data_IF_027775567021
#
_entry.id   IF_027775567021
#
_cell.length_a   1.000
_cell.length_b   1.000
_cell.length_c   1.000
_cell.angle_alpha   90.00
_cell.angle_beta   90.00
_cell.angle_gamma   90.00
#
_symmetry.space_group_name_H-M   'P 1'
#
loop_
_entity.id
_entity.type
_entity.pdbx_description
1 polymer ?
#
# COMPACT_ATOMS: atom_id res chain seq x y z
N UNK A 1 -22.19 -0.21 30.97
CA UNK A 1 -23.00 0.03 29.25
C UNK A 1 -24.69 -0.71 28.86
N UNK A 2 -25.34 0.07 29.11
CA UNK A 2 -27.00 -0.46 29.29
C UNK A 2 -26.71 -2.37 28.17
N UNK A 3 -27.67 -3.11 28.24
CA UNK A 3 -27.43 -4.46 27.87
C UNK A 3 -27.99 -4.40 26.03
N UNK A 4 -28.45 -3.16 25.55
CA UNK A 4 -29.15 -2.74 24.34
C UNK A 4 -27.43 -2.38 23.78
N UNK A 5 -26.95 -1.29 24.37
CA UNK A 5 -25.99 -0.78 23.33
C UNK A 5 -24.80 -2.05 23.30
N UNK A 6 -24.43 -2.84 24.16
CA UNK A 6 -23.51 -3.77 23.96
C UNK A 6 -24.21 -5.24 22.52
N UNK A 7 -25.63 -5.49 22.65
CA UNK A 7 -25.78 -6.25 21.35
C UNK A 7 -25.60 -5.10 20.16
N UNK A 8 -25.96 -4.07 19.80
CA UNK A 8 -26.17 -3.26 18.93
C UNK A 8 -24.41 -3.16 18.40
N UNK A 9 -23.30 -2.87 19.23
CA UNK A 9 -21.62 -3.33 18.96
C UNK A 9 -21.54 -4.49 18.49
N UNK A 10 -22.30 -5.36 18.29
CA UNK A 10 -21.67 -6.78 17.62
C UNK A 10 -22.52 -6.93 16.01
N UNK A 11 -23.51 -5.62 15.50
CA UNK A 11 -23.98 -5.60 14.47
C UNK A 11 -23.54 -4.74 13.56
N UNK A 12 -22.97 -5.25 12.12
CA UNK A 12 -22.61 -4.45 11.26
C UNK A 12 -23.45 -3.97 10.50
N UNK A 13 -24.20 -2.06 10.23
CA UNK A 13 -24.92 -2.02 8.92
C UNK A 13 -24.45 -1.31 8.14
N UNK A 14 -25.09 -1.58 6.99
CA UNK A 14 -24.02 -1.18 5.72
C UNK A 14 -25.15 -0.28 5.13
N UNK A 15 -24.75 1.20 4.68
CA UNK A 15 -25.91 2.37 3.67
C UNK A 15 -25.10 2.41 2.61
N UNK A 16 -25.88 2.31 1.63
CA UNK A 16 -25.14 2.24 0.07
C UNK A 16 -26.05 2.78 -0.57
N UNK A 17 -25.69 3.62 -1.69
CA UNK A 17 -26.56 4.29 -2.70
C UNK A 17 -26.64 3.53 -3.59
N UNK A 18 -25.44 2.66 -4.15
CA UNK A 18 -25.38 2.24 -5.12
C UNK A 18 -26.31 1.07 -5.43
N UNK A 19 -27.05 0.59 -6.70
CA UNK A 19 -27.87 0.03 -7.12
C UNK A 19 -27.41 -1.53 -6.47
N UNK A 20 -28.68 -2.49 -6.73
CA UNK A 20 -28.14 -3.84 -6.42
C UNK A 20 -27.36 -4.35 -7.77
N UNK A 21 -27.93 -3.47 -9.25
CA UNK A 21 -27.21 -4.10 -9.94
C UNK A 21 -25.92 -4.23 -10.38
N UNK A 22 -25.34 -3.19 -9.84
CA UNK A 22 -23.95 -2.61 -9.75
C UNK A 22 -23.61 -3.12 -8.90
N UNK A 23 -23.64 -3.71 -7.61
CA UNK A 23 -23.77 -4.05 -6.34
C UNK A 23 -24.39 -5.13 -5.59
N UNK A 24 -24.45 -6.47 -5.96
CA UNK A 24 -25.24 -7.13 -5.25
C UNK A 24 -25.01 -6.95 -3.49
N UNK A 25 -26.43 -7.55 -3.15
CA UNK A 25 -26.16 -7.10 -1.28
C UNK A 25 -24.98 -7.86 -0.74
N UNK A 26 -24.90 -8.96 -1.17
CA UNK A 26 -23.94 -9.84 -0.97
C UNK A 26 -22.22 -9.77 -0.83
N UNK A 27 -21.88 -8.63 -1.86
CA UNK A 27 -20.65 -7.99 -2.34
C UNK A 27 -20.39 -6.76 -1.63
N UNK A 28 -21.82 -5.90 -0.67
CA UNK A 28 -21.52 -4.85 0.13
C UNK A 28 -20.69 -5.29 1.23
N UNK A 29 -20.48 -6.28 2.04
CA UNK A 29 -19.60 -6.40 3.13
C UNK A 29 -17.81 -6.62 2.49
N UNK A 30 -17.88 -7.48 1.77
CA UNK A 30 -16.28 -6.95 0.72
C UNK A 30 -16.12 -6.25 0.43
N UNK A 31 -17.10 -5.40 -0.58
CA UNK A 31 -16.26 -3.85 -1.11
C UNK A 31 -16.19 -3.05 0.19
N UNK A 32 -17.03 -3.46 1.16
CA UNK A 32 -16.40 -2.26 2.53
C UNK A 32 -14.88 -2.90 3.61
N UNK A 33 -14.97 -4.09 3.34
CA UNK A 33 -13.79 -4.50 3.58
C UNK A 33 -12.20 -3.43 3.03
N UNK A 34 -12.51 -3.55 1.64
CA UNK A 34 -11.95 -2.82 1.13
C UNK A 34 -11.42 -1.42 1.35
N UNK A 35 -12.37 -0.29 2.75
CA UNK A 35 -11.82 0.84 3.09
C UNK A 35 -10.71 0.69 3.88
N UNK A 36 -10.52 -0.48 4.52
CA UNK A 36 -9.33 -0.64 5.43
C UNK A 36 -8.36 -0.74 4.83
N UNK A 37 -8.23 -1.32 3.26
CA UNK A 37 -6.77 -1.41 2.71
C UNK A 37 -6.41 0.05 2.26
N UNK A 38 -7.32 0.70 1.95
CA UNK A 38 -7.01 1.91 1.24
C UNK A 38 -6.63 3.09 2.51
N UNK A 39 -7.79 2.53 3.89
CA UNK A 39 -6.58 3.29 4.94
C UNK A 39 -5.53 3.19 5.26
N UNK A 40 -5.04 1.68 5.09
CA UNK A 40 -3.59 1.15 5.73
C UNK A 40 -2.45 1.84 4.60
N UNK A 41 -2.75 1.83 3.05
CA UNK A 41 -2.35 2.21 2.53
C UNK A 41 -2.13 3.93 2.16
N UNK A 42 -3.52 4.78 2.37
CA UNK A 42 -3.06 6.32 2.58
C UNK A 42 -2.06 6.16 4.19
N UNK A 43 -2.21 5.32 5.10
CA UNK A 43 -1.29 5.68 6.26
C UNK A 43 0.23 5.56 6.13
N UNK A 44 0.53 4.42 5.23
CA UNK A 44 1.49 3.85 4.57
C UNK A 44 2.46 5.41 3.97
N UNK A 45 1.48 5.65 2.92
CA UNK A 45 2.16 6.82 1.92
C UNK A 45 2.04 7.81 3.41
N UNK A 46 1.40 8.40 3.98
CA UNK A 46 1.86 9.54 4.61
C UNK A 46 3.04 9.45 5.85
N UNK A 47 3.15 8.08 6.16
CA UNK A 47 3.88 7.57 7.35
C UNK A 47 5.56 7.69 6.52
N UNK A 48 5.86 7.20 4.83
CA UNK A 48 6.73 7.04 4.36
C UNK A 48 7.00 8.32 3.70
N UNK A 49 6.22 8.91 2.76
CA UNK A 49 6.03 9.38 1.67
C UNK A 49 5.83 10.90 1.98
N UNK A 50 5.16 11.24 3.38
CA UNK A 50 4.51 12.60 4.31
C UNK A 50 4.23 13.06 3.14
N UNK A 51 3.20 12.44 2.44
CA UNK A 51 2.12 13.42 1.77
C UNK A 51 1.25 14.16 2.07
N UNK A 52 1.36 14.19 3.02
CA UNK A 52 0.11 14.97 4.10
C UNK A 52 1.09 16.05 4.84
N UNK A 53 2.02 16.23 4.58
CA UNK A 53 2.94 17.20 5.43
C UNK A 53 3.50 18.58 3.79
N UNK A 54 2.36 19.58 4.35
CA UNK A 54 2.39 20.76 3.09
C UNK A 54 3.61 21.85 3.82
N UNK A 55 4.91 22.14 3.22
CA UNK A 55 5.18 23.23 3.63
C UNK A 55 4.70 24.92 2.98
N UNK A 56 4.28 25.83 3.81
CA UNK A 56 4.12 26.99 3.10
C UNK A 56 5.02 27.53 2.15
N UNK A 57 5.34 27.04 1.11
CA UNK A 57 5.81 27.51 -0.26
C UNK A 57 4.67 28.08 -1.32
N UNK A 58 5.40 28.72 -2.52
CA UNK A 58 4.89 28.85 -2.88
C UNK A 58 4.02 27.52 -4.06
N UNK A 59 2.89 28.68 -4.92
CA UNK A 59 1.62 26.98 -5.48
C UNK A 59 2.47 26.29 -6.42
N UNK A 60 3.63 26.81 -7.41
CA UNK A 60 4.10 26.37 -8.24
C UNK A 60 4.87 24.81 -7.72
N UNK A 61 5.78 25.71 -6.66
CA UNK A 61 6.66 24.94 -6.00
C UNK A 61 6.16 23.36 -5.36
N UNK A 62 4.72 23.83 -4.77
CA UNK A 62 4.15 22.92 -3.98
C UNK A 62 3.56 21.85 -5.08
N UNK A 63 2.70 22.07 -5.89
CA UNK A 63 2.44 21.31 -7.34
C UNK A 63 3.89 20.09 -7.74
N UNK A 64 5.04 20.85 -8.06
CA UNK A 64 6.00 20.08 -8.61
C UNK A 64 6.45 18.67 -7.34
N UNK A 65 6.34 19.47 -6.12
CA UNK A 65 6.59 18.89 -4.74
C UNK A 65 5.85 17.49 -5.03
N UNK A 66 4.77 17.97 -4.63
CA UNK A 66 3.48 16.86 -5.11
C UNK A 66 3.38 16.39 -5.78
N UNK A 67 3.43 16.16 -7.59
CA UNK A 67 3.84 15.36 -8.67
C UNK A 67 4.94 14.52 -8.43
N UNK A 68 6.18 15.01 -7.79
CA UNK A 68 7.33 14.39 -7.52
C UNK A 68 7.51 13.29 -6.63
N UNK A 69 6.42 13.46 -5.25
CA UNK A 69 5.83 12.87 -4.22
C UNK A 69 5.23 11.31 -4.76
N UNK A 70 3.73 11.63 -5.85
CA UNK A 70 3.36 11.16 -6.37
C UNK A 70 3.56 10.08 -6.83
N UNK A 71 4.45 10.22 -8.08
CA UNK A 71 5.48 9.26 -9.24
C UNK A 71 6.29 8.43 -8.11
N UNK A 72 6.91 9.19 -6.87
CA UNK A 72 7.61 8.17 -5.51
C UNK A 72 6.83 6.93 -5.12
N UNK A 73 5.57 7.64 -4.72
CA UNK A 73 4.43 6.75 -4.20
C UNK A 73 4.26 5.12 -5.34
N UNK A 74 4.13 5.58 -6.76
CA UNK A 74 3.48 4.84 -7.80
C UNK A 74 4.64 3.87 -7.88
N UNK A 75 5.77 4.76 -8.17
CA UNK A 75 6.97 3.75 -8.62
C UNK A 75 7.46 2.65 -7.25
N UNK A 76 6.88 2.82 -5.81
CA UNK A 76 7.49 2.04 -4.98
C UNK A 76 6.05 1.33 -4.17
N UNK A 77 4.91 1.75 -5.05
CA UNK A 77 3.82 1.15 -4.89
C UNK A 77 3.93 -0.24 -5.30
N UNK A 78 3.62 0.53 -6.94
CA UNK A 78 4.31 -0.78 -7.86
C UNK A 78 5.38 -2.05 -7.43
N UNK A 79 6.06 -1.40 -7.32
CA UNK A 79 7.50 -2.47 -7.35
C UNK A 79 6.93 -3.32 -6.10
N UNK A 80 6.33 -3.04 -5.03
CA UNK A 80 6.43 -3.44 -3.92
C UNK A 80 4.71 -4.50 -4.02
N UNK A 81 3.95 -4.03 -4.81
CA UNK A 81 3.02 -5.01 -5.66
C UNK A 81 3.19 -6.32 -6.22
N UNK A 82 4.01 -6.09 -7.06
CA UNK A 82 5.10 -6.90 -8.00
C UNK A 82 5.82 -7.87 -7.05
N UNK A 83 6.51 -7.46 -6.36
CA UNK A 83 7.65 -8.39 -5.74
C UNK A 83 7.04 -9.34 -4.71
N UNK A 84 5.74 -8.36 -4.07
CA UNK A 84 4.89 -9.46 -3.21
C UNK A 84 4.31 -10.55 -4.08
N UNK A 85 4.02 -10.52 -5.03
CA UNK A 85 2.74 -11.38 -6.01
C UNK A 85 4.40 -12.21 -6.23
N UNK A 86 5.46 -12.16 -6.46
CA UNK A 86 6.32 -13.02 -6.89
C UNK A 86 6.50 -13.87 -5.39
N UNK A 87 6.93 -13.05 -4.61
CA UNK A 87 7.57 -13.76 -2.93
C UNK A 87 6.02 -14.94 -3.16
N UNK A 88 4.98 -14.32 -3.21
CA UNK A 88 3.87 -15.42 -3.24
C UNK A 88 3.68 -16.74 -3.66
N UNK A 89 3.67 -16.39 -5.27
CA UNK A 89 3.74 -17.66 -6.38
C UNK A 89 4.78 -18.32 -6.41
N UNK A 90 6.32 -17.77 -5.91
CA UNK A 90 7.33 -18.87 -6.28
C UNK A 90 7.82 -19.13 -4.68
N UNK A 91 7.58 -18.61 -3.90
CA UNK A 91 7.94 -18.53 -2.28
C UNK A 91 6.99 -19.05 -1.66
N UNK A 92 5.94 -18.95 -1.54
CA UNK A 92 4.50 -18.90 -0.91
C UNK A 92 4.76 -18.30 0.10
N UNK A 93 5.73 -17.36 0.45
CA UNK A 93 5.68 -16.40 1.54
C UNK A 93 4.70 -14.90 1.17
N UNK A 94 4.25 -14.86 2.10
CA UNK A 94 3.58 -13.32 2.50
C UNK A 94 4.16 -12.80 3.18
N UNK A 95 3.85 -11.00 2.50
CA UNK A 95 4.87 -9.81 3.06
C UNK A 95 3.81 -8.92 3.19
N UNK A 96 4.33 -8.35 4.10
CA UNK A 96 3.61 -6.93 4.52
C UNK A 96 3.71 -5.89 4.14
N UNK A 97 2.70 -5.22 3.32
CA UNK A 97 2.88 -4.17 2.38
C UNK A 97 3.99 -2.84 3.18
N UNK A 98 3.56 -2.74 4.57
CA UNK A 98 4.46 -1.54 5.24
C UNK A 98 5.84 -1.77 5.17
N UNK A 99 5.83 -3.15 5.44
CA UNK A 99 7.51 -3.28 5.86
C UNK A 99 8.42 -3.33 4.17
N UNK A 100 7.16 -3.92 3.32
CA UNK A 100 7.58 -4.09 1.67
C UNK A 100 8.19 -2.24 1.26
N UNK A 101 7.15 -1.45 1.20
CA UNK A 101 7.46 -0.22 1.15
C UNK A 101 8.45 0.58 1.16
N UNK A 102 8.80 0.41 3.30
CA UNK A 102 9.65 0.92 4.01
C UNK A 102 11.19 0.24 3.44
N UNK A 103 11.62 -1.00 3.13
CA UNK A 103 12.65 -1.43 2.09
C UNK A 103 12.69 -1.01 0.72
N UNK A 104 11.88 -0.96 0.38
CA UNK A 104 11.68 -0.68 -1.34
C UNK A 104 12.03 0.77 -1.28
N UNK A 105 11.16 2.20 -0.59
CA UNK A 105 11.88 3.35 -0.45
C UNK A 105 13.00 3.41 -0.41
N UNK A 106 13.74 3.24 0.35
CA UNK A 106 15.14 3.23 0.88
C UNK A 106 16.14 3.07 -0.72
N UNK A 107 15.21 2.25 -1.51
CA UNK A 107 15.87 1.58 -3.00
C UNK A 107 15.56 2.92 -4.85
N UNK A 108 14.67 3.79 -3.60
CA UNK A 108 13.67 4.67 -4.52
C UNK A 108 14.72 5.27 -5.78
N UNK A 109 16.04 5.73 -5.06
CA UNK A 109 16.80 6.90 -6.23
C UNK A 109 17.86 5.68 -7.10
N UNK A 110 17.93 4.49 -6.73
CA UNK A 110 18.37 3.15 -7.66
C UNK A 110 17.50 3.04 -7.94
N UNK A 111 16.53 2.91 -8.01
CA UNK A 111 15.32 2.58 -8.50
C UNK A 111 15.20 3.19 -10.10
N UNK A 112 14.18 4.70 -9.90
CA UNK A 112 14.57 5.93 -10.29
C UNK A 112 15.82 5.77 -11.56
N UNK A 113 17.27 5.98 -10.83
CA UNK A 113 18.32 5.67 -11.78
C UNK A 113 18.35 4.97 -12.98
N UNK A 114 18.23 3.35 -12.33
CA UNK A 114 18.52 2.07 -13.44
C UNK A 114 17.27 2.46 -14.49
N UNK A 115 16.41 2.96 -14.20
CA UNK A 115 15.47 3.34 -15.00
C UNK A 115 15.71 4.05 -16.29
N UNK A 116 16.34 5.16 -15.96
CA UNK A 116 16.87 5.19 -16.78
C UNK A 116 18.55 5.26 -17.55
N UNK A 117 18.89 3.99 -17.66
CA UNK A 117 20.09 3.76 -17.77
C UNK A 117 19.90 2.80 -18.69
N UNK A 118 19.48 1.52 -18.51
CA UNK A 118 19.25 0.17 -18.97
C UNK A 118 18.58 -1.14 -18.15
N UNK A 119 17.72 -1.61 -18.83
CA UNK A 119 16.91 -2.51 -18.57
C UNK A 119 17.31 -4.04 -17.57
N UNK A 120 19.29 -3.75 -18.02
CA UNK A 120 20.23 -4.74 -17.34
C UNK A 120 20.27 -4.48 -15.97
N UNK A 121 20.61 -3.12 -15.43
CA UNK A 121 20.83 -2.56 -14.45
C UNK A 121 19.56 -2.37 -13.52
N UNK A 122 18.68 -2.28 -14.27
CA UNK A 122 17.24 -2.25 -13.69
C UNK A 122 16.48 -3.27 -12.56
N UNK A 123 17.02 -4.76 -13.76
CA UNK A 123 16.60 -5.79 -13.27
C UNK A 123 17.91 -6.25 -12.31
N UNK A 124 19.37 -6.00 -12.25
CA UNK A 124 19.87 -6.04 -11.18
C UNK A 124 19.12 -5.18 -9.40
N UNK A 125 18.88 -3.96 -9.86
CA UNK A 125 18.17 -3.75 -8.66
C UNK A 125 17.02 -4.23 -7.90
N UNK A 126 16.08 -4.69 -8.90
CA UNK A 126 15.31 -5.24 -8.47
C UNK A 126 15.22 -6.99 -7.99
N UNK A 127 16.15 -7.87 -8.13
CA UNK A 127 16.88 -8.99 -8.05
C UNK A 127 17.39 -8.59 -6.63
N UNK A 128 17.98 -7.83 -6.57
CA UNK A 128 18.55 -7.50 -4.89
C UNK A 128 16.97 -6.82 -4.04
N UNK A 129 16.68 -5.80 -4.36
CA UNK A 129 15.13 -5.93 -3.45
C UNK A 129 14.53 -6.57 -3.83
N UNK A 130 14.47 -8.08 -4.38
CA UNK A 130 13.49 -9.42 -4.10
C UNK A 130 14.18 -10.28 -3.27
N UNK A 131 15.73 -10.51 -3.36
CA UNK A 131 16.49 -11.32 -2.25
C UNK A 131 16.41 -10.12 -0.92
N UNK A 132 16.52 -9.17 -0.51
CA UNK A 132 16.81 -8.36 0.66
C UNK A 132 14.90 -8.43 1.17
N UNK A 133 13.99 -8.65 0.38
CA UNK A 133 12.39 -8.67 0.85
C UNK A 133 12.27 -10.46 1.12
N UNK A 134 12.92 -11.03 0.92
CA UNK A 134 12.80 -12.57 1.06
C UNK A 134 13.32 -12.90 2.37
N UNK A 135 14.66 -11.84 2.54
CA UNK A 135 15.41 -12.37 3.71
C UNK A 135 14.68 -11.54 5.11
N UNK A 136 13.92 -10.78 5.02
CA UNK A 136 13.15 -9.54 5.67
C UNK A 136 12.01 -10.51 6.34
N UNK A 137 11.76 -11.69 6.64
CA UNK A 137 10.65 -12.28 7.02
C UNK A 137 10.27 -11.86 8.46
N UNK A 138 9.58 -11.36 8.99
CA UNK A 138 9.52 -11.29 10.73
C UNK A 138 8.15 -10.89 10.69
N UNK A 139 6.89 -12.10 11.36
CA UNK A 139 5.61 -12.42 11.61
C UNK A 139 4.92 -11.05 11.16
N UNK A 140 4.12 -11.17 9.87
CA UNK A 140 2.44 -10.81 10.18
C UNK A 140 2.28 -11.24 11.33
N UNK A 141 1.88 -11.08 12.60
CA UNK A 141 0.82 -11.00 13.58
C UNK A 141 -0.55 -10.92 12.60
N UNK A 142 -1.29 -12.08 12.44
CA UNK A 142 -2.59 -12.41 12.14
C UNK A 142 -3.44 -11.41 12.61
N UNK A 143 -3.85 -10.37 12.16
CA UNK A 143 -5.27 -9.68 13.12
C UNK A 143 -6.46 -10.37 12.28
N UNK A 144 -6.45 -11.64 13.22
CA UNK A 144 -7.72 -12.05 12.78
C UNK A 144 -8.70 -11.54 13.29
N UNK A 145 -9.54 -11.53 12.53
CA UNK A 145 -11.16 -10.85 13.10
C UNK A 145 -12.10 -11.75 13.08
#
# INVERSE_FOLDING_TARGET
MKERSKRLSAMNVYITNAPPEDVPTEHVHDLYLLRWQIELLFKTWKSFFEIDHCKEIKKERLECHLYGQLIAILLCSSTMFQMRQLLLTKKKQELSEYKAIYIIKDYFLLLFHSIQKSTQDLSKVLFRVFTLLQKNRRKAHQFQY
#
